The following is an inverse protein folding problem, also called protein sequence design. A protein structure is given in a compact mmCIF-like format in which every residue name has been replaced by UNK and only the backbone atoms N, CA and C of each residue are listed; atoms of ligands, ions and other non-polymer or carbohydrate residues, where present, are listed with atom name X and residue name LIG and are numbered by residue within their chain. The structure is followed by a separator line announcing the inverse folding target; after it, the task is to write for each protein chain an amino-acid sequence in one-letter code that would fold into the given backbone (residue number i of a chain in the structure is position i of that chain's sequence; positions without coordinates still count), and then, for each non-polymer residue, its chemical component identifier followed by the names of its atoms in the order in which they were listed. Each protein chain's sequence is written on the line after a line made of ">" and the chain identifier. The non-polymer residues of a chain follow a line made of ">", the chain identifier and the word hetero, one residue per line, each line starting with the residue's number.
data_IF_376297749186
#
_entry.id   IF_376297749186
#
_cell.length_a   1.000
_cell.length_b   1.000
_cell.length_c   1.000
_cell.angle_alpha   90.00
_cell.angle_beta   90.00
_cell.angle_gamma   90.00
#
_symmetry.space_group_name_H-M   'P 1'
#
loop_
_entity.id
_entity.type
_entity.pdbx_description
1 polymer ?
#
# COMPACT_ATOMS: atom_id res chain seq x y z
N UNK A 1 -42.49 21.29 40.89
CA UNK A 1 -42.09 20.53 39.78
C UNK A 1 -40.18 20.24 39.82
N UNK A 2 -40.04 19.20 40.54
CA UNK A 2 -38.41 19.13 40.63
C UNK A 2 -38.44 17.91 39.66
N UNK A 3 -39.51 16.83 39.97
CA UNK A 3 -39.08 15.35 39.50
C UNK A 3 -39.41 15.86 37.72
N UNK A 4 -39.91 16.53 37.81
CA UNK A 4 -39.47 16.77 35.75
C UNK A 4 -38.22 16.93 35.28
N UNK A 5 -37.36 17.72 36.28
CA UNK A 5 -35.96 17.88 35.99
C UNK A 5 -34.86 16.74 36.17
N UNK A 6 -35.09 15.79 37.11
CA UNK A 6 -34.48 14.51 37.81
C UNK A 6 -34.70 13.36 36.34
N UNK A 7 -36.05 13.39 36.03
CA UNK A 7 -36.63 12.75 34.92
C UNK A 7 -35.44 12.96 33.87
N UNK A 8 -35.18 14.19 33.47
CA UNK A 8 -34.63 14.48 32.39
C UNK A 8 -33.24 14.44 32.47
N UNK A 9 -32.34 15.20 33.74
CA UNK A 9 -31.03 14.58 33.84
C UNK A 9 -30.77 13.01 33.90
N UNK A 10 -31.62 12.35 34.48
CA UNK A 10 -30.85 10.50 34.68
C UNK A 10 -31.43 10.31 32.74
N UNK A 11 -32.14 10.43 31.40
CA UNK A 11 -32.30 10.37 30.58
C UNK A 11 -31.27 10.69 29.92
N UNK A 12 -30.72 12.14 30.26
CA UNK A 12 -29.05 12.68 29.48
C UNK A 12 -28.13 11.48 30.16
N UNK A 13 -27.98 11.46 31.04
CA UNK A 13 -26.70 10.31 31.68
C UNK A 13 -26.82 9.15 31.22
N UNK A 14 -28.07 8.48 30.87
CA UNK A 14 -28.42 7.05 30.19
C UNK A 14 -27.76 7.15 28.87
N UNK A 15 -28.44 8.21 27.42
CA UNK A 15 -27.73 8.39 26.77
C UNK A 15 -26.00 9.06 26.58
N UNK A 16 -25.46 9.71 27.78
CA UNK A 16 -24.16 9.41 27.62
C UNK A 16 -23.41 8.72 27.59
N UNK A 17 -24.14 8.00 28.66
CA UNK A 17 -23.43 6.85 28.64
C UNK A 17 -23.18 5.04 27.69
N UNK A 18 -24.91 5.25 27.12
CA UNK A 18 -24.65 4.94 25.42
C UNK A 18 -24.07 5.36 24.57
N UNK A 19 -23.50 6.73 24.15
CA UNK A 19 -23.02 7.06 23.34
C UNK A 19 -21.10 7.08 23.51
N UNK A 20 -20.60 7.40 24.72
CA UNK A 20 -19.43 7.05 25.54
C UNK A 20 -19.18 5.26 24.87
N UNK A 21 -20.08 4.07 25.08
CA UNK A 21 -19.79 2.99 25.03
C UNK A 21 -19.59 2.78 23.31
N UNK A 22 -20.10 3.12 23.21
CA UNK A 22 -20.55 3.23 21.51
C UNK A 22 -19.18 3.64 20.76
N UNK A 23 -18.93 4.81 20.99
CA UNK A 23 -17.63 5.70 20.85
C UNK A 23 -16.36 5.10 21.20
N UNK A 24 -16.40 4.28 22.04
CA UNK A 24 -15.14 3.51 22.43
C UNK A 24 -14.84 1.88 22.08
N UNK A 25 -16.44 1.62 21.55
CA UNK A 25 -16.61 -0.16 20.38
C UNK A 25 -16.22 0.91 18.70
N UNK A 26 -16.33 1.85 18.81
CA UNK A 26 -15.80 2.21 17.01
C UNK A 26 -14.74 3.16 17.26
N UNK A 27 -14.17 3.45 18.42
CA UNK A 27 -12.43 3.73 18.24
C UNK A 27 -11.58 2.58 18.22
N UNK A 28 -12.03 1.16 19.02
CA UNK A 28 -11.27 0.01 18.38
C UNK A 28 -11.47 -0.28 17.43
N UNK A 29 -12.62 -0.46 16.94
CA UNK A 29 -12.76 -0.56 15.37
C UNK A 29 -12.28 -0.46 14.41
N UNK A 30 -11.94 1.19 14.43
CA UNK A 30 -10.89 1.92 13.74
C UNK A 30 -9.45 1.27 13.48
N UNK A 31 -9.20 1.34 15.00
CA UNK A 31 -7.89 1.22 15.34
C UNK A 31 -7.51 -0.42 14.33
N UNK A 32 -8.00 -1.14 14.90
CA UNK A 32 -8.07 -2.75 13.86
C UNK A 32 -8.58 -2.48 12.60
N UNK A 33 -9.00 -2.05 12.33
CA UNK A 33 -9.06 -1.54 10.69
C UNK A 33 -8.02 -0.82 10.22
N UNK A 34 -7.06 -0.14 11.01
CA UNK A 34 -5.94 0.72 10.28
C UNK A 34 -4.93 -0.33 10.66
N UNK A 35 -4.93 -1.34 11.58
CA UNK A 35 -3.51 -2.31 11.22
C UNK A 35 -4.34 -3.02 10.04
N UNK A 36 -5.33 -3.97 10.40
CA UNK A 36 -5.55 -4.55 8.95
C UNK A 36 -5.30 -4.10 7.40
N UNK A 37 -5.39 -2.69 7.39
CA UNK A 37 -4.85 -2.21 6.09
C UNK A 37 -3.56 -2.05 6.02
N UNK A 38 -3.41 -1.67 6.77
CA UNK A 38 -1.34 -1.34 6.83
C UNK A 38 -0.70 -2.59 6.65
N UNK A 39 -1.11 -3.72 7.40
CA UNK A 39 -1.12 -5.23 6.87
C UNK A 39 -1.18 -5.82 5.47
N UNK A 40 -2.81 -5.41 4.97
CA UNK A 40 -2.51 -5.34 3.33
C UNK A 40 -1.94 -4.68 2.65
N UNK A 41 -1.73 -3.50 2.73
CA UNK A 41 -0.57 -2.68 2.16
C UNK A 41 0.96 -2.89 2.20
N UNK A 42 1.13 -3.47 3.35
CA UNK A 42 2.29 -4.03 3.66
C UNK A 42 2.95 -5.50 2.94
N UNK A 43 1.77 -6.59 2.63
CA UNK A 43 1.53 -7.48 1.63
C UNK A 43 1.42 -7.71 0.34
N UNK A 44 0.73 -6.37 -0.39
CA UNK A 44 0.76 -6.07 -1.04
C UNK A 44 1.79 -5.20 -2.01
N UNK A 45 2.72 -4.46 -1.69
CA UNK A 45 3.50 -3.77 -1.96
C UNK A 45 4.92 -5.06 -2.00
N UNK A 46 4.94 -5.93 -1.14
CA UNK A 46 5.82 -7.08 -1.27
C UNK A 46 5.50 -8.02 -2.34
N UNK A 47 3.97 -8.31 -2.49
CA UNK A 47 3.61 -9.22 -4.45
C UNK A 47 4.24 -7.92 -5.41
N UNK A 48 4.23 -7.08 -5.12
CA UNK A 48 4.27 -5.66 -6.48
C UNK A 48 6.05 -6.36 -6.45
N UNK A 49 7.14 -6.01 -5.62
CA UNK A 49 8.41 -6.14 -6.01
C UNK A 49 8.80 -7.71 -6.12
N UNK A 50 7.88 -9.03 -5.22
CA UNK A 50 7.92 -10.28 -6.17
C UNK A 50 7.81 -10.42 -7.84
N UNK A 51 6.42 -9.77 -7.64
CA UNK A 51 6.11 -10.07 -9.10
C UNK A 51 7.25 -9.38 -10.36
N UNK A 52 7.56 -7.84 -10.16
CA UNK A 52 8.53 -7.24 -10.98
C UNK A 52 10.39 -8.29 -10.49
N UNK A 53 10.15 -9.06 -9.75
CA UNK A 53 11.60 -9.61 -9.89
C UNK A 53 10.99 -10.94 -10.77
N UNK A 54 10.05 -11.16 -10.50
CA UNK A 54 9.54 -12.50 -11.11
C UNK A 54 9.65 -12.07 -12.93
N UNK A 55 8.83 -11.34 -13.49
CA UNK A 55 8.77 -10.60 -14.69
C UNK A 55 10.62 -10.18 -14.97
N UNK A 56 11.42 -9.55 -14.64
CA UNK A 56 12.48 -9.58 -15.04
C UNK A 56 13.09 -11.04 -15.35
N UNK A 57 13.07 -11.80 -14.48
CA UNK A 57 13.38 -13.25 -14.45
C UNK A 57 12.67 -14.18 -15.69
N UNK A 58 11.44 -13.92 -16.38
CA UNK A 58 10.94 -14.10 -17.30
C UNK A 58 11.32 -13.75 -18.38
N UNK A 59 11.43 -12.22 -18.29
CA UNK A 59 11.81 -11.46 -19.59
C UNK A 59 13.60 -12.42 -20.42
N UNK A 60 14.17 -12.58 -19.30
CA UNK A 60 15.84 -12.89 -19.33
C UNK A 60 15.61 -14.67 -19.60
N UNK A 61 14.74 -15.12 -19.45
CA UNK A 61 14.20 -16.28 -19.75
C UNK A 61 13.77 -16.65 -21.09
N UNK A 62 12.80 -15.45 -21.57
CA UNK A 62 12.56 -15.74 -22.81
C UNK A 62 13.77 -15.08 -23.87
N UNK A 63 14.44 -14.18 -23.51
CA UNK A 63 15.27 -13.98 -24.26
C UNK A 63 16.52 -14.64 -24.67
N UNK A 64 16.75 -15.73 -23.60
CA UNK A 64 17.67 -17.26 -23.65
C UNK A 64 16.83 -18.38 -24.59
N UNK A 65 16.02 -18.37 -24.33
CA UNK A 65 15.37 -19.45 -24.55
C UNK A 65 14.83 -19.76 -26.57
N UNK A 66 14.75 -17.87 -27.01
CA UNK A 66 14.37 -17.35 -28.21
C UNK A 66 15.38 -17.27 -29.01
N UNK A 67 15.85 -17.58 -30.38
CA UNK A 67 16.45 -17.03 -31.75
C UNK A 67 15.95 -15.90 -31.38
N UNK A 68 16.39 -14.52 -31.18
CA UNK A 68 15.59 -13.43 -30.99
C UNK A 68 15.38 -12.84 -32.41
N UNK A 69 14.25 -12.86 -33.10
CA UNK A 69 14.19 -12.18 -34.88
C UNK A 69 15.03 -10.65 -34.28
N UNK A 70 15.88 -9.70 -35.22
CA UNK A 70 16.50 -8.85 -35.35
C UNK A 70 15.65 -7.39 -34.69
N UNK A 71 14.56 -7.05 -34.84
CA UNK A 71 13.79 -6.00 -34.34
C UNK A 71 13.94 -6.67 -33.25
N UNK A 72 13.16 -7.36 -32.50
CA UNK A 72 13.28 -7.48 -30.62
C UNK A 72 14.79 -6.84 -29.71
N UNK A 73 15.82 -7.47 -30.35
CA UNK A 73 17.02 -7.22 -30.05
C UNK A 73 17.56 -5.81 -30.10
N UNK A 74 16.84 -4.86 -31.08
CA UNK A 74 17.05 -3.72 -31.25
C UNK A 74 16.41 -3.04 -30.65
N UNK A 75 15.02 -3.57 -30.39
CA UNK A 75 13.96 -3.08 -29.07
C UNK A 75 14.87 -3.00 -27.64
N UNK A 76 15.17 -4.24 -27.76
CA UNK A 76 15.71 -4.59 -26.12
C UNK A 76 17.16 -3.63 -25.90
N UNK A 77 17.89 -3.89 -27.13
CA UNK A 77 19.19 -2.75 -27.09
C UNK A 77 19.35 -1.35 -26.72
N UNK A 78 17.73 -0.81 -27.20
CA UNK A 78 16.94 0.46 -26.43
C UNK A 78 16.69 0.88 -25.17
N UNK A 79 16.47 -0.47 -25.01
CA UNK A 79 15.52 -0.52 -23.62
C UNK A 79 16.82 -0.74 -22.57
N UNK A 80 17.77 -1.17 -22.83
CA UNK A 80 19.19 -1.28 -22.42
C UNK A 80 19.83 -0.18 -21.80
N UNK A 81 20.21 0.95 -22.88
CA UNK A 81 20.70 1.91 -22.79
C UNK A 81 19.73 2.64 -22.51
N UNK A 82 18.91 2.98 -22.14
CA UNK A 82 17.46 3.97 -21.20
C UNK A 82 18.14 3.61 -19.87
N UNK A 83 17.84 2.04 -19.40
CA UNK A 83 18.56 2.03 -18.05
C UNK A 83 20.45 2.05 -17.68
N UNK A 84 20.70 1.93 -18.67
CA UNK A 84 22.05 2.60 -17.95
C UNK A 84 22.28 4.16 -18.47
N UNK A 85 21.57 4.99 -18.70
CA UNK A 85 21.60 6.48 -18.81
C UNK A 85 20.83 6.49 -17.49
N UNK A 86 19.70 5.60 -16.86
CA UNK A 86 19.01 6.13 -15.54
C UNK A 86 19.93 5.57 -14.35
N UNK A 87 20.63 4.32 -14.42
CA UNK A 87 21.97 4.63 -13.57
C UNK A 87 23.09 5.53 -13.54
N UNK A 88 23.54 6.03 -14.74
CA UNK A 88 24.44 7.25 -15.06
C UNK A 88 23.57 8.46 -14.00
N UNK A 89 22.35 8.51 -14.19
CA UNK A 89 21.68 9.84 -13.29
C UNK A 89 21.88 10.05 -11.82
N UNK A 90 21.38 8.41 -11.38
CA UNK A 90 21.69 7.97 -10.30
C UNK A 90 22.92 8.28 -9.72
N UNK A 91 24.23 8.22 -10.31
CA UNK A 91 25.55 7.92 -9.66
C UNK A 91 25.57 9.22 -9.84
N UNK A 92 25.34 10.12 -10.65
CA UNK A 92 25.70 11.47 -10.48
C UNK A 92 24.68 12.22 -9.75
N UNK A 93 23.84 11.96 -9.11
CA UNK A 93 23.34 12.61 -8.15
C UNK A 93 23.56 12.11 -6.44
N UNK A 94 23.99 10.62 -6.33
CA UNK A 94 25.21 9.98 -5.41
C UNK A 94 26.46 10.75 -5.24
N UNK A 95 26.89 11.70 -6.18
CA UNK A 95 28.24 12.12 -6.47
C UNK A 95 28.28 13.08 -6.05
N UNK A 96 27.45 14.23 -5.64
CA UNK A 96 26.95 15.69 -5.22
C UNK A 96 26.31 15.56 -3.69
#
# INVERSE_FOLDING_TARGET
>A
MPETIELKIKSIQEKLSLLSKQHAALVKENNELKERLKTSEDAKSKIEIDFDALKRQFEITSYTQSQMPEEERKAFEKRIGNYIKEIDKCIALLST
#
